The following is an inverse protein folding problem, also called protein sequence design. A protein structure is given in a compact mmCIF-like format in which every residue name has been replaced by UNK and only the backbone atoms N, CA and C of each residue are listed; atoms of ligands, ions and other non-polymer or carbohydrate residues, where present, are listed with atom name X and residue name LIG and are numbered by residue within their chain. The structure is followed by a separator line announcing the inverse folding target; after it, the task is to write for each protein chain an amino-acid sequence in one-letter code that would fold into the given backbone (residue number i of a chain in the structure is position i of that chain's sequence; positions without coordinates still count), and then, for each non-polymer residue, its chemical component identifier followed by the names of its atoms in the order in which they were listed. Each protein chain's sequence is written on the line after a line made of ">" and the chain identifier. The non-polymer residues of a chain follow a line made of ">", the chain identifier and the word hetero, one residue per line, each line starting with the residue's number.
data_IF_933653607831
#
_entry.id   IF_933653607831
#
_cell.length_a   1.000
_cell.length_b   1.000
_cell.length_c   1.000
_cell.angle_alpha   90.00
_cell.angle_beta   90.00
_cell.angle_gamma   90.00
#
_symmetry.space_group_name_H-M   'P 1'
#
loop_
_entity.id
_entity.type
_entity.pdbx_description
1 polymer ?
#
# COMPACT_ATOMS: atom_id res chain seq x y z
N UNK A 1 -25.31 -1.07 -21.30
CA UNK A 1 -23.79 -0.57 -21.54
C UNK A 1 -24.01 0.23 -19.95
N UNK A 2 -23.07 -0.31 -19.08
CA UNK A 2 -22.28 0.57 -18.14
C UNK A 2 -21.02 1.05 -18.84
N UNK A 3 -21.11 2.20 -19.14
CA UNK A 3 -19.67 2.82 -19.37
C UNK A 3 -18.98 2.61 -18.65
N UNK A 4 -18.02 2.19 -18.13
CA UNK A 4 -17.18 2.64 -16.88
C UNK A 4 -16.54 4.04 -17.44
N UNK A 5 -16.29 4.93 -15.96
CA UNK A 5 -15.47 6.24 -15.91
C UNK A 5 -14.54 5.86 -15.11
N UNK A 6 -13.36 6.92 -16.10
CA UNK A 6 -11.90 6.87 -15.45
C UNK A 6 -12.04 8.31 -14.49
N UNK A 7 -11.46 7.60 -13.35
CA UNK A 7 -11.49 8.67 -12.13
C UNK A 7 -10.27 8.35 -11.33
N UNK A 8 -9.09 8.02 -12.01
CA UNK A 8 -7.67 8.18 -11.79
C UNK A 8 -7.01 8.35 -13.32
N UNK A 9 -6.28 8.79 -13.90
CA UNK A 9 -4.86 8.37 -14.88
C UNK A 9 -5.33 8.65 -15.81
N UNK A 10 -5.47 7.86 -17.19
CA UNK A 10 -6.24 7.74 -18.24
C UNK A 10 -5.36 8.00 -19.26
N UNK A 11 -4.37 9.04 -19.15
CA UNK A 11 -3.73 9.81 -20.22
C UNK A 11 -2.81 9.66 -20.74
N UNK A 12 -1.75 8.28 -20.87
CA UNK A 12 -0.45 7.47 -20.94
C UNK A 12 0.13 7.63 -19.84
N UNK A 13 1.47 6.94 -19.73
CA UNK A 13 2.35 6.05 -18.48
C UNK A 13 3.47 6.61 -18.61
N UNK A 14 3.45 8.22 -18.40
CA UNK A 14 4.41 8.96 -17.90
C UNK A 14 4.11 9.51 -16.72
N UNK A 15 5.30 10.21 -15.95
CA UNK A 15 5.58 10.51 -14.55
C UNK A 15 4.93 12.30 -14.76
N UNK A 16 3.74 12.48 -15.72
CA UNK A 16 2.89 13.41 -15.38
C UNK A 16 2.04 13.16 -14.67
N UNK A 17 1.15 14.46 -13.99
CA UNK A 17 0.62 14.59 -12.79
C UNK A 17 -0.89 13.65 -13.20
N UNK A 18 -1.32 13.95 -14.20
CA UNK A 18 -2.71 12.81 -14.72
C UNK A 18 -2.03 12.07 -15.14
N UNK A 19 -1.62 11.04 -15.33
CA UNK A 19 -0.60 10.15 -15.80
C UNK A 19 -0.41 9.12 -14.71
N UNK A 20 -0.60 7.64 -15.03
CA UNK A 20 0.24 6.37 -13.62
C UNK A 20 0.64 5.77 -14.52
N UNK A 21 2.02 4.85 -14.16
CA UNK A 21 2.81 4.46 -14.91
C UNK A 21 2.94 2.88 -13.97
N UNK A 22 2.35 1.74 -14.22
CA UNK A 22 2.06 0.52 -13.86
C UNK A 22 1.33 0.42 -12.51
N UNK A 23 0.04 1.59 -11.87
CA UNK A 23 -0.27 1.55 -10.77
C UNK A 23 -0.64 0.45 -10.30
N UNK A 24 -0.81 -0.33 -9.06
CA UNK A 24 -0.89 -1.80 -8.12
C UNK A 24 -2.06 -1.64 -7.27
N UNK A 25 -1.47 -1.00 -6.05
CA UNK A 25 -2.80 -0.92 -5.14
C UNK A 25 -3.07 0.28 -4.76
N UNK A 26 -4.64 0.34 -4.76
CA UNK A 26 -5.35 1.94 -4.14
C UNK A 26 -6.19 1.60 -2.96
N UNK A 27 -6.33 2.94 -2.10
CA UNK A 27 -7.49 2.89 -1.67
C UNK A 27 -7.99 4.09 -1.77
N UNK A 28 -9.81 3.47 -1.38
CA UNK A 28 -10.72 4.98 -1.39
C UNK A 28 -11.50 5.22 -0.19
N UNK A 29 -10.89 6.39 0.02
CA UNK A 29 -10.91 7.09 1.25
C UNK A 29 -12.56 7.73 1.51
N UNK A 30 -13.44 8.25 2.72
CA UNK A 30 -14.92 8.42 2.73
C UNK A 30 -15.12 9.34 2.12
N UNK A 31 -14.42 10.16 1.52
CA UNK A 31 -15.22 11.61 0.82
C UNK A 31 -14.53 11.36 -0.86
N UNK A 32 -14.78 9.78 -0.95
CA UNK A 32 -14.29 9.35 -2.74
C UNK A 32 -13.03 10.09 -3.07
N UNK A 33 -12.00 10.44 -1.88
CA UNK A 33 -10.58 10.70 -2.16
C UNK A 33 -9.92 9.22 -2.66
N UNK A 34 -9.37 8.77 -3.74
CA UNK A 34 -8.32 7.69 -3.96
C UNK A 34 -7.25 7.78 -3.96
N UNK A 35 -6.40 7.22 -3.44
CA UNK A 35 -5.23 7.29 -3.13
C UNK A 35 -4.43 5.82 -4.29
N UNK A 36 -3.19 6.21 -5.01
CA UNK A 36 -2.89 4.87 -5.78
C UNK A 36 -1.23 4.67 -5.57
N UNK A 37 -1.22 3.86 -5.79
CA UNK A 37 0.25 3.38 -5.44
C UNK A 37 0.75 3.08 -7.30
N UNK A 38 1.45 4.85 -7.67
CA UNK A 38 1.75 4.71 -9.10
C UNK A 38 3.99 4.18 -9.10
N UNK A 39 3.14 2.74 -9.17
CA UNK A 39 4.53 1.53 -8.94
C UNK A 39 6.23 2.36 -9.58
N UNK A 40 5.85 2.22 -10.90
CA UNK A 40 7.07 2.80 -11.03
C UNK A 40 7.58 4.35 -11.55
N UNK A 41 6.67 4.91 -11.15
CA UNK A 41 6.57 6.37 -10.95
C UNK A 41 7.34 6.55 -9.27
N UNK A 42 7.40 5.56 -8.55
CA UNK A 42 7.65 5.57 -7.54
C UNK A 42 7.44 6.61 -6.38
N UNK A 43 5.84 6.65 -6.01
CA UNK A 43 4.99 7.81 -5.79
C UNK A 43 3.70 7.17 -5.65
N UNK A 44 2.81 7.76 -4.44
CA UNK A 44 1.77 8.08 -3.77
C UNK A 44 0.95 8.85 -4.71
N UNK A 45 0.20 8.58 -5.09
CA UNK A 45 -0.59 9.61 -5.67
C UNK A 45 -2.16 9.52 -5.68
N UNK A 46 -2.66 11.00 -4.90
CA UNK A 46 -4.13 11.30 -4.71
C UNK A 46 -4.92 11.70 -5.64
N UNK A 47 -6.00 11.08 -5.64
CA UNK A 47 -7.16 11.71 -6.61
C UNK A 47 -8.47 12.08 -6.39
N UNK A 48 -8.74 13.38 -6.01
CA UNK A 48 -10.32 13.58 -5.17
C UNK A 48 -11.40 13.50 -6.26
N UNK A 49 -12.24 13.46 -5.95
CA UNK A 49 -13.60 13.39 -6.59
C UNK A 49 -13.80 14.11 -7.67
N UNK A 50 -13.72 13.56 -8.76
CA UNK A 50 -13.52 14.41 -10.13
C UNK A 50 -12.95 15.47 -10.64
N UNK A 51 -11.58 14.77 -9.80
CA UNK A 51 -10.49 15.40 -10.37
C UNK A 51 -9.44 14.84 -11.29
N UNK A 52 -9.55 16.17 -12.50
CA UNK A 52 -8.16 15.87 -13.44
C UNK A 52 -6.59 15.13 -13.83
N UNK A 53 -6.41 15.34 -12.54
CA UNK A 53 -5.35 15.90 -12.35
C UNK A 53 -4.94 15.15 -10.90
N UNK A 54 -4.05 14.26 -10.29
CA UNK A 54 -3.54 13.96 -9.07
C UNK A 54 -2.87 15.30 -8.32
N UNK A 55 -2.65 14.59 -7.24
CA UNK A 55 -1.44 15.24 -6.42
C UNK A 55 -0.82 14.14 -5.81
N UNK A 56 0.80 14.19 -6.09
CA UNK A 56 1.62 13.61 -5.24
C UNK A 56 1.84 14.23 -3.88
N UNK A 57 1.35 12.28 -2.71
CA UNK A 57 1.66 13.04 -1.59
C UNK A 57 2.50 12.28 -0.86
N UNK A 58 3.00 11.22 -1.55
CA UNK A 58 4.14 10.29 -0.48
C UNK A 58 5.36 9.93 -2.06
N UNK A 59 6.00 10.32 -1.64
CA UNK A 59 7.66 9.62 -2.55
C UNK A 59 7.38 11.07 -3.99
N UNK A 60 8.07 10.54 -5.11
CA UNK A 60 7.99 11.25 -6.16
C UNK A 60 9.41 12.32 -6.64
N UNK A 61 10.31 11.95 -5.39
CA UNK A 61 11.84 12.54 -5.27
C UNK A 61 12.54 11.54 -5.75
N UNK A 62 12.58 10.50 -6.73
CA UNK A 62 13.21 10.04 -7.41
C UNK A 62 13.32 8.50 -6.92
N UNK A 63 13.44 7.31 -7.21
CA UNK A 63 13.45 6.02 -6.71
C UNK A 63 14.55 5.88 -5.69
N UNK A 64 14.22 5.71 -4.62
CA UNK A 64 15.12 5.26 -3.39
C UNK A 64 15.01 5.03 -2.36
N UNK A 65 15.31 4.85 -0.83
CA UNK A 65 15.09 4.35 0.12
C UNK A 65 15.28 5.48 1.25
N UNK A 66 15.67 6.78 0.67
CA UNK A 66 15.99 7.70 1.65
C UNK A 66 14.07 8.33 2.33
N UNK A 67 14.16 9.13 3.24
CA UNK A 67 13.21 9.20 4.19
C UNK A 67 12.19 10.18 3.17
N UNK A 68 12.69 10.87 2.25
CA UNK A 68 11.36 11.44 1.11
C UNK A 68 11.33 10.62 0.13
N UNK A 69 11.81 9.33 -0.10
CA UNK A 69 11.74 8.48 -1.52
C UNK A 69 10.71 6.93 -1.11
N UNK A 70 10.76 6.81 -2.58
CA UNK A 70 9.68 5.46 -2.14
C UNK A 70 10.57 4.64 -4.03
N UNK A 71 10.60 3.38 -3.40
CA UNK A 71 10.91 2.72 -4.71
C UNK A 71 9.82 1.51 -4.54
N UNK A 72 9.59 1.31 -6.21
CA UNK A 72 8.10 0.75 -6.52
C UNK A 72 7.26 0.24 -5.36
N UNK A 73 6.44 1.33 -4.67
CA UNK A 73 5.01 1.38 -4.06
C UNK A 73 4.10 0.22 -4.47
N UNK A 74 4.12 -0.74 -3.83
CA UNK A 74 2.35 -1.98 -4.41
C UNK A 74 1.49 -1.69 -3.81
N UNK A 75 1.41 -1.16 -2.59
CA UNK A 75 0.03 -0.83 -1.98
C UNK A 75 0.04 0.18 -0.79
N UNK A 76 -1.03 1.18 -0.39
CA UNK A 76 -1.30 1.90 0.32
C UNK A 76 -3.04 1.86 1.10
N UNK A 77 -2.41 2.25 2.38
CA UNK A 77 -3.79 2.58 3.17
C UNK A 77 -4.02 3.92 3.85
N UNK A 78 -5.14 3.98 4.35
CA UNK A 78 -5.17 5.42 5.09
C UNK A 78 -5.20 4.47 6.92
N UNK A 79 -4.60 5.01 7.65
CA UNK A 79 -4.60 5.33 9.07
C UNK A 79 -5.49 6.36 9.43
N UNK A 80 -6.58 6.01 10.02
CA UNK A 80 -7.62 7.13 9.96
C UNK A 80 -7.37 7.83 11.63
N UNK A 81 -6.44 7.04 12.34
CA UNK A 81 -6.38 7.41 13.77
C UNK A 81 -5.39 8.19 13.46
N UNK A 82 -4.42 8.26 13.18
CA UNK A 82 -3.31 8.68 13.29
C UNK A 82 -3.09 9.96 11.73
N UNK A 83 -4.08 9.82 10.86
CA UNK A 83 -4.15 10.53 9.68
C UNK A 83 -2.90 10.43 8.73
N UNK A 84 -2.37 9.11 8.42
CA UNK A 84 -1.30 8.59 7.84
C UNK A 84 -1.83 7.60 6.69
N UNK A 85 -0.56 7.92 5.58
CA UNK A 85 -0.19 6.72 4.53
C UNK A 85 0.38 5.53 5.35
N UNK A 86 -0.44 4.57 4.98
CA UNK A 86 0.53 3.41 5.60
C UNK A 86 0.61 2.48 3.93
N UNK A 87 2.34 2.51 3.38
CA UNK A 87 2.47 2.36 1.79
C UNK A 87 3.55 0.97 2.30
N UNK A 88 3.09 -0.46 1.56
CA UNK A 88 4.09 -1.04 0.67
C UNK A 88 5.17 -0.55 0.09
N UNK A 89 6.66 -0.21 0.40
CA UNK A 89 7.59 0.19 -0.02
C UNK A 89 8.32 -0.96 -0.75
N UNK A 90 8.04 -1.42 -1.35
CA UNK A 90 8.23 -2.72 -2.05
C UNK A 90 9.81 -3.37 -2.21
N UNK A 91 10.64 -3.04 -3.29
CA UNK A 91 11.68 -2.71 -3.61
C UNK A 91 13.05 -2.41 -2.12
N UNK A 92 12.53 -1.65 -1.41
CA UNK A 92 13.10 -1.30 -0.04
C UNK A 92 12.52 -2.01 0.82
N UNK A 93 11.80 -3.45 0.74
CA UNK A 93 11.59 -4.48 1.89
C UNK A 93 10.79 -3.96 2.99
N UNK A 94 10.41 -2.54 2.82
CA UNK A 94 9.47 -2.31 4.25
C UNK A 94 8.04 -1.73 4.28
N UNK A 95 7.45 -1.47 5.28
CA UNK A 95 6.64 -0.35 5.19
C UNK A 95 6.90 0.82 5.76
N UNK A 96 6.01 2.16 5.13
CA UNK A 96 6.46 3.11 5.53
C UNK A 96 5.26 3.95 5.79
N UNK A 97 5.10 4.66 7.39
CA UNK A 97 3.89 5.44 7.70
C UNK A 97 4.07 6.98 7.38
N UNK A 98 3.70 7.50 6.59
CA UNK A 98 3.75 8.44 5.46
C UNK A 98 2.61 9.40 6.32
N UNK A 99 2.61 10.88 6.70
CA UNK A 99 1.71 11.85 7.04
C UNK A 99 0.96 12.52 5.74
N UNK A 100 -0.62 12.15 5.83
CA UNK A 100 -1.37 12.17 4.53
C UNK A 100 -1.35 13.56 4.29
N UNK A 101 -1.34 14.37 4.85
CA UNK A 101 -1.24 15.77 5.04
C UNK A 101 -0.45 16.40 5.10
N UNK A 102 0.41 17.55 4.26
CA UNK A 102 1.52 18.28 4.15
C UNK A 102 3.01 17.75 5.08
N UNK A 103 2.55 16.30 4.70
CA UNK A 103 4.29 14.93 4.80
C UNK A 103 5.27 15.09 3.97
N UNK A 104 6.53 15.62 4.18
CA UNK A 104 7.73 15.82 3.18
C UNK A 104 8.42 14.30 3.33
N UNK A 105 8.14 13.31 4.49
CA UNK A 105 8.85 12.38 4.42
C UNK A 105 8.32 10.94 5.53
N UNK A 106 8.77 10.26 5.34
CA UNK A 106 8.24 8.81 6.11
C UNK A 106 8.97 8.32 6.67
N UNK A 107 8.43 7.13 7.80
CA UNK A 107 9.11 6.64 9.01
C UNK A 107 8.83 4.88 8.96
N UNK A 108 9.77 4.21 8.27
CA UNK A 108 9.82 2.76 8.42
C UNK A 108 9.38 2.43 9.54
N UNK A 109 8.15 1.61 9.64
CA UNK A 109 7.42 1.13 10.33
C UNK A 109 7.83 -0.61 10.91
N UNK A 110 7.75 -0.77 9.49
CA UNK A 110 7.88 -2.34 9.39
C UNK A 110 9.15 -2.95 8.42
N UNK A 111 10.40 -3.56 8.83
CA UNK A 111 11.82 -3.57 7.91
C UNK A 111 11.51 -5.50 7.91
N UNK A 112 12.67 -5.60 6.41
CA UNK A 112 12.48 -6.83 6.02
C UNK A 112 11.26 -7.62 5.74
N UNK A 113 10.26 -6.84 5.15
CA UNK A 113 9.64 -7.44 4.68
C UNK A 113 8.97 -7.17 3.42
N UNK A 114 8.67 -8.22 2.29
CA UNK A 114 8.22 -8.51 0.89
C UNK A 114 6.89 -7.99 0.77
N UNK A 115 6.51 -6.89 1.31
CA UNK A 115 5.12 -6.13 1.36
C UNK A 115 4.29 -6.25 -0.10
N UNK A 116 3.60 -6.94 -0.49
CA UNK A 116 2.36 -6.95 -1.92
C UNK A 116 1.61 -6.24 -1.68
N UNK A 117 0.63 -6.73 -0.47
CA UNK A 117 -0.60 -6.00 -0.16
C UNK A 117 -0.58 -5.93 1.54
N UNK A 118 -1.29 -5.27 1.74
CA UNK A 118 -1.78 -4.81 3.32
C UNK A 118 -2.68 -4.33 3.46
N UNK A 119 -3.35 -4.22 4.92
CA UNK A 119 -4.54 -3.77 5.13
C UNK A 119 -4.51 -3.60 6.83
N UNK A 120 -5.71 -2.81 7.49
CA UNK A 120 -5.77 -2.70 8.56
C UNK A 120 -7.20 -2.85 9.48
N UNK A 121 -7.19 -3.26 10.53
CA UNK A 121 -8.72 -3.74 11.15
C UNK A 121 -8.55 -2.54 12.07
N UNK A 122 -10.00 -2.52 12.64
CA UNK A 122 -10.44 -1.42 13.67
C UNK A 122 -9.28 -0.91 14.82
N UNK A 123 -8.58 -1.94 15.30
CA UNK A 123 -7.84 -1.53 16.32
C UNK A 123 -6.28 -0.94 15.92
N UNK A 124 -6.26 -1.08 14.68
CA UNK A 124 -4.87 -0.51 14.30
C UNK A 124 -3.79 -1.81 13.71
N UNK A 125 -3.90 -3.12 13.88
CA UNK A 125 -3.36 -3.85 13.77
C UNK A 125 -2.76 -4.10 12.24
N UNK A 126 -1.68 -4.20 11.52
CA UNK A 126 -1.84 -4.64 10.11
C UNK A 126 -1.76 -5.52 9.65
N UNK A 127 -2.32 -6.15 8.42
CA UNK A 127 -1.79 -7.55 7.74
C UNK A 127 -1.19 -7.41 6.70
N UNK A 128 -0.02 -8.00 7.19
CA UNK A 128 1.02 -7.74 5.22
C UNK A 128 1.18 -9.16 4.49
N UNK A 129 0.80 -9.26 3.45
CA UNK A 129 1.85 -10.16 2.89
C UNK A 129 3.22 -10.02 2.54
N UNK A 130 3.91 -10.78 3.25
CA UNK A 130 5.14 -11.30 2.91
C UNK A 130 5.32 -12.31 1.49
N UNK A 131 5.00 -11.88 0.90
CA UNK A 131 4.80 -12.58 -0.52
C UNK A 131 6.56 -13.16 -0.30
N UNK A 132 8.00 -13.02 -0.13
CA UNK A 132 8.89 -13.46 -0.46
C UNK A 132 8.82 -15.13 0.57
N UNK A 133 8.13 -14.90 1.46
CA UNK A 133 7.81 -16.19 2.73
C UNK A 133 6.61 -16.73 2.24
N UNK A 134 5.63 -16.46 1.54
CA UNK A 134 4.29 -16.78 1.43
C UNK A 134 3.37 -16.98 2.54
N UNK A 135 3.40 -16.02 3.33
CA UNK A 135 2.72 -15.62 4.59
C UNK A 135 1.94 -14.44 4.57
N UNK A 136 1.00 -14.14 5.65
CA UNK A 136 0.53 -13.46 5.85
C UNK A 136 1.09 -12.73 7.63
N UNK A 137 1.28 -11.67 7.78
CA UNK A 137 1.74 -11.60 9.43
C UNK A 137 1.09 -10.40 10.34
N UNK A 138 0.17 -10.56 11.00
CA UNK A 138 -0.23 -9.45 11.66
C UNK A 138 0.49 -8.50 12.80
N UNK A 139 0.97 -6.94 12.47
CA UNK A 139 1.29 -6.65 13.64
C UNK A 139 0.36 -5.41 14.77
N UNK A 140 0.33 -5.78 15.82
CA UNK A 140 -0.17 -4.70 16.70
C UNK A 140 0.19 -3.78 16.01
N UNK A 141 -0.98 -2.22 17.07
CA UNK A 141 -0.05 -1.20 16.85
C UNK A 141 1.16 -0.88 17.46
N UNK A 142 2.26 -0.72 16.98
CA UNK A 142 3.30 -0.20 17.29
C UNK A 142 4.53 -1.88 17.71
N UNK A 143 3.80 -2.76 17.02
CA UNK A 143 4.50 -3.96 17.09
C UNK A 143 5.49 -4.17 16.16
N UNK A 144 6.81 -3.95 16.24
CA UNK A 144 8.20 -4.62 15.38
C UNK A 144 8.21 -5.91 14.73
N UNK A 145 7.62 -6.69 15.27
CA UNK A 145 7.61 -8.58 15.19
C UNK A 145 6.27 -8.03 15.13
N UNK A 146 5.96 -9.14 13.84
CA UNK A 146 4.42 -9.82 13.13
C UNK A 146 4.71 -10.87 13.79
N UNK A 147 3.12 -11.61 13.80
CA UNK A 147 3.19 -12.94 13.80
C UNK A 147 2.50 -12.76 12.53
N UNK A 148 2.70 -14.68 12.25
CA UNK A 148 2.18 -15.48 11.51
C UNK A 148 0.71 -15.71 11.46
N UNK A 149 -0.65 -15.69 10.61
CA UNK A 149 -1.89 -15.82 10.80
C UNK A 149 -2.33 -16.23 9.72
N UNK A 150 -1.78 -16.47 8.42
CA UNK A 150 -1.74 -17.61 7.64
C UNK A 150 -0.58 -17.64 6.99
N UNK A 151 -0.08 -18.75 6.47
CA UNK A 151 0.63 -19.64 5.56
C UNK A 151 2.18 -19.74 6.53
N UNK A 152 3.07 -19.34 5.54
CA UNK A 152 4.52 -19.36 6.67
C UNK A 152 5.15 -21.10 6.32
N UNK A 153 4.41 -22.41 5.78
CA UNK A 153 5.04 -23.34 5.86
C UNK A 153 5.60 -23.25 4.31
N UNK A 154 6.02 -22.93 4.06
CA UNK A 154 6.62 -22.39 2.56
C UNK A 154 5.64 -22.44 1.44
N UNK A 155 5.94 -22.18 -0.32
CA UNK A 155 4.82 -21.88 -1.43
C UNK A 155 4.61 -23.47 -1.82
N UNK A 156 2.90 -23.24 -1.45
CA UNK A 156 2.37 -24.32 -2.11
C UNK A 156 0.81 -24.50 -1.99
N UNK A 157 0.31 -25.93 -2.28
CA UNK A 157 -1.26 -25.70 -2.14
C UNK A 157 -1.43 -26.71 -0.92
N UNK A 158 -1.30 -26.95 0.07
CA UNK A 158 -1.42 -27.59 1.41
C UNK A 158 -2.03 -26.38 1.97
N UNK A 159 -3.08 -26.80 2.92
CA UNK A 159 -3.95 -26.40 3.85
C UNK A 159 -3.01 -25.06 4.98
N UNK A 160 -2.14 -25.25 5.41
CA UNK A 160 -1.05 -24.36 6.13
C UNK A 160 -0.09 -23.43 4.79
N UNK A 161 -0.19 -23.58 3.32
CA UNK A 161 0.75 -23.09 2.49
C UNK A 161 0.00 -21.98 1.94
N UNK A 162 0.36 -20.91 1.24
CA UNK A 162 -0.12 -20.05 0.45
C UNK A 162 0.90 -20.24 -0.66
N UNK A 163 0.52 -20.01 -1.88
CA UNK A 163 1.25 -19.69 -3.51
C UNK A 163 0.86 -18.47 -4.18
N UNK A 164 2.00 -17.75 -4.28
CA UNK A 164 2.14 -16.15 -4.65
C UNK A 164 0.77 -15.49 -4.31
N UNK A 165 0.48 -15.28 -2.33
CA UNK A 165 -0.46 -14.30 -2.16
C UNK A 165 -0.24 -12.85 -2.54
N UNK A 166 -0.94 -12.10 -2.83
CA UNK A 166 -0.82 -10.46 -3.40
C UNK A 166 -1.70 -9.27 -2.79
N UNK A 167 -3.05 -9.88 -2.07
CA UNK A 167 -3.71 -9.37 -2.15
C UNK A 167 -4.39 -10.28 0.01
N UNK A 168 -4.70 -8.81 0.77
CA UNK A 168 -5.40 -9.33 1.93
C UNK A 168 -6.24 -8.47 2.06
N UNK A 169 -7.40 -9.16 2.77
CA UNK A 169 -8.32 -8.27 3.33
C UNK A 169 -8.53 -8.68 4.97
N UNK A 170 -9.37 -8.00 5.50
CA UNK A 170 -9.90 -8.36 6.51
C UNK A 170 -11.06 -7.28 7.45
N UNK A 171 -12.10 -8.94 7.62
CA UNK A 171 -13.80 -8.31 7.59
C UNK A 171 -13.51 -7.55 9.00
N UNK A 172 -15.02 -7.05 9.17
CA UNK A 172 -15.52 -6.36 10.71
C UNK A 172 -15.42 -7.57 12.11
N UNK A 173 -15.28 -8.90 11.60
CA UNK A 173 -15.17 -9.90 12.35
C UNK A 173 -13.70 -10.36 12.84
N UNK A 174 -12.47 -9.32 12.14
CA UNK A 174 -11.12 -9.74 12.08
C UNK A 174 -10.66 -10.83 11.65
N UNK A 175 -11.44 -11.55 10.80
CA UNK A 175 -11.71 -12.59 9.88
C UNK A 175 -10.73 -12.44 8.77
N UNK A 176 -9.28 -13.00 9.04
CA UNK A 176 -8.42 -12.89 7.89
C UNK A 176 -8.57 -13.84 6.75
#
# INVERSE_FOLDING_TARGET
>A
MHNGLTVAGGNGDSNEINQLYYPWGLYVYDDQTIYVADQLNHRIVEWKRGATNGQVVAGGNGQGSGTHQLSNPFDVIVDKETDSLIICDNSNNRVVRWPRRNGTSGETIISNINCWGLTMDENGSLYIVDYGKAEVRRYGRGESQGTVVAGGNGSGNRLDQLYGPQYVFVDRNNSV
#
